data_IF_494370059177
#
_entry.id   IF_494370059177
#
_cell.length_a   1.000
_cell.length_b   1.000
_cell.length_c   1.000
_cell.angle_alpha   90.00
_cell.angle_beta   90.00
_cell.angle_gamma   90.00
#
_symmetry.space_group_name_H-M   'P 1'
#
loop_
_entity.id
_entity.type
_entity.pdbx_description
1 polymer ?
#
# COMPACT_ATOMS: atom_id res chain seq x y z
N UNK A 1 -39.05 7.34 36.36
CA UNK A 1 -38.66 6.23 34.96
C UNK A 1 -38.54 6.55 33.93
N UNK A 2 -39.05 7.13 32.80
CA UNK A 2 -38.48 7.69 31.65
C UNK A 2 -37.37 8.75 31.93
N UNK A 3 -37.39 9.94 32.92
CA UNK A 3 -36.12 10.73 32.79
C UNK A 3 -35.23 9.68 33.48
N UNK A 4 -35.47 8.84 34.17
CA UNK A 4 -34.58 8.10 34.83
C UNK A 4 -33.76 6.94 33.83
N UNK A 5 -34.12 6.19 33.23
CA UNK A 5 -33.97 5.46 31.91
C UNK A 5 -32.96 6.69 31.29
N UNK A 6 -34.14 7.81 30.51
CA UNK A 6 -32.92 9.24 29.51
C UNK A 6 -31.89 8.99 30.49
N UNK A 7 -31.77 9.83 31.48
CA UNK A 7 -30.33 9.84 32.12
C UNK A 7 -29.12 9.31 32.19
N UNK A 8 -29.53 8.01 32.72
CA UNK A 8 -29.29 6.74 32.22
C UNK A 8 -28.47 6.28 31.04
N UNK A 9 -28.82 6.27 29.97
CA UNK A 9 -28.71 6.59 28.84
C UNK A 9 -27.75 7.03 27.96
N UNK A 10 -27.83 8.78 28.49
CA UNK A 10 -26.94 9.76 28.39
C UNK A 10 -25.62 9.23 29.08
N UNK A 11 -25.62 8.86 30.39
CA UNK A 11 -24.55 8.74 31.30
C UNK A 11 -24.30 7.01 30.29
N UNK A 12 -24.80 6.46 30.32
CA UNK A 12 -24.14 5.15 29.43
C UNK A 12 -23.07 5.52 27.74
N UNK A 13 -23.71 6.71 27.63
CA UNK A 13 -23.34 7.11 25.99
C UNK A 13 -21.59 8.16 25.83
N UNK A 14 -22.16 9.13 27.32
CA UNK A 14 -20.68 9.68 27.59
C UNK A 14 -19.64 8.45 28.02
N UNK A 15 -20.03 7.68 28.67
CA UNK A 15 -18.97 7.07 29.41
C UNK A 15 -18.56 5.67 28.07
N UNK A 16 -19.16 5.71 27.23
CA UNK A 16 -18.81 4.86 25.92
C UNK A 16 -18.34 5.43 24.83
N UNK A 17 -18.27 6.92 24.71
CA UNK A 17 -17.67 7.98 24.17
C UNK A 17 -16.17 7.85 24.34
N UNK A 18 -16.38 8.34 25.75
CA UNK A 18 -15.12 8.95 26.65
C UNK A 18 -14.31 7.36 26.60
N UNK A 19 -14.73 6.31 26.69
CA UNK A 19 -13.30 4.96 26.88
C UNK A 19 -13.16 4.75 25.35
N UNK A 20 -13.63 5.34 24.60
CA UNK A 20 -13.41 5.21 23.14
C UNK A 20 -11.92 5.87 22.40
N UNK A 21 -10.96 5.81 22.40
CA UNK A 21 -9.74 7.00 22.12
C UNK A 21 -10.33 7.44 20.75
N UNK A 22 -11.33 8.28 20.85
CA UNK A 22 -12.16 8.33 19.43
C UNK A 22 -12.25 9.92 19.64
N UNK A 23 -11.75 10.93 19.10
CA UNK A 23 -12.21 12.31 19.29
C UNK A 23 -13.79 12.28 18.81
N UNK A 24 -14.66 13.16 19.27
CA UNK A 24 -16.10 13.33 18.67
C UNK A 24 -16.33 15.11 18.94
N UNK A 25 -16.84 15.29 17.78
CA UNK A 25 -17.09 16.92 17.51
C UNK A 25 -18.27 17.31 17.10
N UNK A 26 -19.27 17.93 17.59
CA UNK A 26 -20.55 18.53 16.99
C UNK A 26 -20.50 19.85 16.34
N UNK A 27 -20.52 20.37 15.73
CA UNK A 27 -20.10 21.53 14.61
C UNK A 27 -21.49 22.28 13.70
N UNK A 28 -22.05 23.60 13.90
CA UNK A 28 -23.15 24.23 12.98
C UNK A 28 -22.92 24.82 12.20
N UNK A 29 -23.55 24.09 11.18
CA UNK A 29 -22.87 24.57 9.12
C UNK A 29 -24.02 25.88 8.97
N UNK A 30 -24.66 26.10 9.66
CA UNK A 30 -26.11 27.14 9.79
C UNK A 30 -24.63 28.45 10.24
N UNK A 31 -23.88 28.55 11.00
CA UNK A 31 -23.26 29.62 11.93
C UNK A 31 -21.86 29.76 10.61
N UNK A 32 -21.67 31.08 10.58
CA UNK A 32 -20.74 31.42 9.70
C UNK A 32 -19.09 30.76 10.32
N UNK A 33 -18.67 30.26 9.78
CA UNK A 33 -17.44 29.04 9.59
C UNK A 33 -17.55 27.64 9.90
N UNK A 34 -18.78 26.90 10.13
CA UNK A 34 -19.37 26.02 10.70
C UNK A 34 -18.20 26.07 12.01
N UNK A 35 -18.19 26.69 13.50
CA UNK A 35 -18.35 26.39 14.23
C UNK A 35 -18.00 25.21 15.05
N UNK A 36 -17.24 24.74 15.90
CA UNK A 36 -17.49 23.66 16.76
C UNK A 36 -17.96 24.48 18.27
N UNK A 37 -19.54 23.42 18.18
CA UNK A 37 -19.88 23.66 19.42
C UNK A 37 -19.95 22.93 20.48
N UNK A 38 -19.91 21.73 20.15
CA UNK A 38 -18.85 20.44 21.55
C UNK A 38 -17.91 19.72 20.71
N UNK A 39 -17.24 19.25 22.28
CA UNK A 39 -15.83 18.15 21.37
C UNK A 39 -16.27 17.47 22.78
N UNK A 40 -15.49 15.92 22.78
CA UNK A 40 -15.91 15.08 23.70
C UNK A 40 -14.28 15.08 24.69
N UNK A 41 -14.73 14.53 25.66
CA UNK A 41 -12.94 14.13 26.35
C UNK A 41 -11.83 14.01 25.22
N UNK A 42 -12.19 12.59 24.65
CA UNK A 42 -11.49 11.73 23.40
C UNK A 42 -10.86 12.66 22.73
N UNK A 43 -11.91 13.86 22.32
CA UNK A 43 -11.26 14.73 21.44
C UNK A 43 -9.11 15.60 22.03
N UNK A 44 -9.97 16.32 23.22
CA UNK A 44 -8.91 17.13 23.99
C UNK A 44 -7.95 15.96 24.14
N UNK A 45 -7.96 14.94 24.36
CA UNK A 45 -6.72 13.89 24.85
C UNK A 45 -6.28 13.58 23.43
N UNK A 46 -7.09 13.64 22.37
CA UNK A 46 -6.20 13.53 21.01
C UNK A 46 -5.42 14.35 20.45
N UNK A 47 -5.64 15.44 20.60
CA UNK A 47 -5.80 16.71 20.39
C UNK A 47 -4.53 17.29 20.96
N UNK A 48 -4.50 17.23 22.38
CA UNK A 48 -4.11 18.19 22.99
C UNK A 48 -4.77 19.72 23.66
N UNK A 49 -5.43 20.50 22.61
CA UNK A 49 -6.41 21.23 23.25
C UNK A 49 -7.62 21.22 23.66
N UNK A 50 -7.74 22.30 25.01
CA UNK A 50 -8.81 22.59 25.97
C UNK A 50 -10.26 23.22 25.07
N UNK A 51 -11.32 22.68 25.48
CA UNK A 51 -13.02 23.08 25.24
C UNK A 51 -12.64 24.93 25.03
N UNK A 52 -12.17 25.65 25.74
CA UNK A 52 -11.78 26.80 25.82
C UNK A 52 -11.43 27.58 24.34
N UNK A 53 -10.42 26.86 24.01
CA UNK A 53 -9.60 27.28 22.90
C UNK A 53 -10.20 26.77 21.63
N UNK A 54 -11.20 25.50 21.53
CA UNK A 54 -11.81 24.69 20.34
C UNK A 54 -12.85 25.49 19.98
N UNK A 55 -13.64 25.58 21.15
CA UNK A 55 -15.16 26.00 21.02
C UNK A 55 -15.27 27.13 20.24
N UNK A 56 -16.26 27.29 19.35
CA UNK A 56 -16.35 27.91 18.15
C UNK A 56 -15.91 28.45 17.22
N UNK A 57 -14.65 27.78 17.04
CA UNK A 57 -13.51 28.03 15.90
C UNK A 57 -13.54 26.35 15.06
N UNK A 58 -13.41 26.65 13.83
CA UNK A 58 -13.61 25.58 12.50
C UNK A 58 -12.29 24.43 13.34
N UNK A 59 -12.57 23.03 12.98
CA UNK A 59 -11.51 21.96 12.66
C UNK A 59 -10.15 22.08 12.06
N UNK A 60 -9.73 22.99 11.14
CA UNK A 60 -8.94 23.56 10.26
C UNK A 60 -7.55 23.82 11.02
N UNK A 61 -7.77 24.46 12.41
CA UNK A 61 -6.48 24.27 13.19
C UNK A 61 -5.69 23.19 13.63
N UNK A 62 -6.20 21.86 13.06
CA UNK A 62 -5.56 20.50 12.93
C UNK A 62 -4.97 20.35 11.71
N UNK A 63 -4.74 21.45 10.27
CA UNK A 63 -4.06 21.16 9.31
C UNK A 63 -2.66 21.97 9.48
N UNK A 64 -2.02 21.38 8.91
CA UNK A 64 -0.15 21.58 8.32
C UNK A 64 0.55 21.53 7.01
N UNK A 65 1.06 21.51 7.25
CA UNK A 65 3.15 21.85 6.17
C UNK A 65 1.85 20.31 5.44
N UNK A 66 2.13 19.11 6.16
CA UNK A 66 1.73 17.53 5.80
C UNK A 66 0.13 17.08 4.97
N UNK A 67 -0.63 18.41 5.59
CA UNK A 67 -1.57 17.88 4.87
C UNK A 67 -2.21 18.04 3.53
N UNK A 68 -2.71 16.89 3.09
CA UNK A 68 -2.75 16.63 1.79
C UNK A 68 -3.95 17.52 1.31
N UNK A 69 -4.00 18.70 0.51
CA UNK A 69 -4.86 19.61 -0.16
C UNK A 69 -6.14 19.06 -0.38
N UNK A 70 -6.21 17.86 -1.37
CA UNK A 70 -7.00 17.21 -2.10
C UNK A 70 -7.69 16.38 -1.28
N UNK A 71 -7.57 15.73 0.10
CA UNK A 71 -8.40 15.93 1.51
C UNK A 71 -8.76 16.63 1.84
N UNK A 72 -8.66 17.68 1.84
CA UNK A 72 -9.30 19.03 2.12
C UNK A 72 -10.46 19.93 1.38
N UNK A 73 -10.05 19.15 0.22
CA UNK A 73 -11.15 19.80 -0.74
C UNK A 73 -12.39 18.97 -0.93
N UNK A 74 -11.57 17.81 -0.53
CA UNK A 74 -13.44 16.47 -0.46
C UNK A 74 -13.66 17.34 0.61
N UNK A 75 -13.69 16.89 1.47
CA UNK A 75 -13.94 17.46 3.23
C UNK A 75 -14.82 18.66 2.57
N UNK A 76 -14.18 19.82 2.17
CA UNK A 76 -15.10 21.30 1.98
C UNK A 76 -16.68 20.92 1.26
N UNK A 77 -16.20 20.27 -0.44
CA UNK A 77 -17.18 19.51 -1.21
C UNK A 77 -18.45 19.02 -0.12
N UNK A 78 -17.85 17.95 0.76
CA UNK A 78 -19.16 17.34 1.33
C UNK A 78 -19.45 17.86 2.49
N UNK A 79 -18.96 18.91 3.01
CA UNK A 79 -19.98 20.07 3.76
C UNK A 79 -20.20 20.92 3.02
N UNK A 80 -20.37 21.43 2.17
CA UNK A 80 -20.72 22.35 0.99
C UNK A 80 -22.20 21.42 0.56
N UNK A 81 -21.95 20.96 0.15
CA UNK A 81 -23.10 19.79 -0.18
C UNK A 81 -24.16 18.69 0.67
N UNK A 82 -23.85 18.68 2.43
CA UNK A 82 -24.41 18.36 3.11
C UNK A 82 -24.57 16.42 2.94
N UNK A 83 -23.09 16.25 2.61
CA UNK A 83 -23.00 15.03 2.36
C UNK A 83 -21.82 14.43 3.37
N UNK A 84 -21.75 13.11 3.53
CA UNK A 84 -20.90 12.41 4.36
C UNK A 84 -19.89 12.30 3.77
N UNK A 85 -18.63 11.98 4.23
CA UNK A 85 -16.99 12.27 3.70
C UNK A 85 -16.86 11.52 5.10
N UNK A 86 -15.81 10.26 4.40
CA UNK A 86 -15.00 9.21 5.31
C UNK A 86 -13.35 9.32 4.80
N UNK A 87 -12.58 9.68 5.11
CA UNK A 87 -10.94 9.97 4.86
C UNK A 87 -10.30 9.75 5.76
N UNK A 88 -8.62 9.17 5.01
CA UNK A 88 -7.60 9.72 6.14
C UNK A 88 -6.66 11.01 6.06
N UNK A 89 -6.17 11.91 6.83
CA UNK A 89 -5.79 12.64 6.70
C UNK A 89 -4.56 12.80 7.20
N UNK A 90 -3.11 13.94 7.14
CA UNK A 90 -2.72 14.25 7.88
C UNK A 90 -2.89 15.46 8.65
N UNK A 91 -2.81 15.69 10.04
CA UNK A 91 -3.06 16.36 11.25
C UNK A 91 -2.33 16.54 12.41
N UNK A 92 -2.34 17.79 13.08
CA UNK A 92 -1.15 18.04 14.06
C UNK A 92 -1.98 18.68 15.46
N UNK A 93 -1.39 18.01 16.52
CA UNK A 93 -1.60 17.93 17.73
C UNK A 93 -1.26 19.42 18.16
N UNK A 94 -1.64 19.93 18.94
CA UNK A 94 -1.05 21.30 19.61
C UNK A 94 0.12 21.66 20.47
N UNK A 95 1.25 20.28 20.31
CA UNK A 95 2.48 20.65 20.49
C UNK A 95 3.48 20.15 19.49
N UNK A 96 2.66 20.23 17.89
CA UNK A 96 2.66 20.16 16.75
C UNK A 96 3.47 18.45 16.68
N UNK A 97 3.14 17.55 17.00
CA UNK A 97 3.17 16.40 16.55
C UNK A 97 2.46 15.87 15.83
N UNK A 98 2.58 15.48 14.76
CA UNK A 98 1.89 15.56 13.64
C UNK A 98 0.98 13.26 13.65
N UNK A 99 -0.01 13.85 13.14
CA UNK A 99 -0.52 12.25 13.62
C UNK A 99 -1.78 11.99 12.29
N UNK A 100 -1.99 10.24 11.93
CA UNK A 100 -2.70 10.12 10.48
C UNK A 100 -4.43 10.17 11.58
N UNK A 101 -5.35 10.80 11.09
CA UNK A 101 -6.41 11.17 11.36
C UNK A 101 -7.57 10.77 10.46
N UNK A 102 -8.10 9.32 11.13
CA UNK A 102 -9.32 9.09 10.12
C UNK A 102 -10.90 9.74 10.80
N UNK A 103 -10.90 11.09 9.81
CA UNK A 103 -11.85 11.42 10.09
C UNK A 103 -13.16 11.15 9.32
N UNK A 104 -14.38 10.90 9.74
CA UNK A 104 -15.70 10.71 9.15
C UNK A 104 -16.47 11.99 9.60
N UNK A 105 -16.89 12.98 8.87
CA UNK A 105 -17.98 13.46 9.34
C UNK A 105 -19.79 13.45 7.89
N UNK A 106 -20.10 13.47 9.41
CA UNK A 106 -21.63 12.88 8.97
C UNK A 106 -22.75 13.82 9.20
N UNK A 107 -23.81 14.55 8.18
CA UNK A 107 -24.75 15.59 8.46
C UNK A 107 -25.52 14.77 9.26
N UNK A 108 -26.01 15.72 10.15
CA UNK A 108 -27.80 14.90 10.96
C UNK A 108 -28.60 16.39 11.54
N UNK A 109 -29.44 15.88 10.74
CA UNK A 109 -31.27 16.97 10.69
C UNK A 109 -31.74 16.40 12.47
N UNK A 110 -31.48 17.56 13.16
CA UNK A 110 -32.25 17.62 14.41
C UNK A 110 -33.88 17.72 14.30
N UNK A 111 -34.67 17.33 14.90
CA UNK A 111 -36.12 17.81 13.85
C UNK A 111 -36.66 18.37 15.31
N UNK A 112 -36.03 18.62 16.63
CA UNK A 112 -36.72 19.36 17.65
C UNK A 112 -35.89 21.17 16.87
N UNK A 113 -35.14 20.92 16.65
CA UNK A 113 -34.52 22.57 15.89
C UNK A 113 -35.06 22.84 14.40
N UNK A 114 -35.70 21.58 14.07
CA UNK A 114 -35.18 22.00 12.45
C UNK A 114 -34.01 22.69 11.83
N UNK A 115 -33.15 21.90 11.71
CA UNK A 115 -31.75 21.91 11.79
C UNK A 115 -31.13 21.14 11.41
N UNK A 116 -29.80 20.93 10.31
CA UNK A 116 -28.58 19.99 10.50
C UNK A 116 -27.91 20.57 11.29
N UNK A 117 -27.03 19.55 12.11
CA UNK A 117 -25.32 19.34 12.48
C UNK A 117 -24.53 18.39 11.92
N UNK A 118 -23.07 18.79 11.53
CA UNK A 118 -22.25 18.06 11.48
C UNK A 118 -21.20 17.48 12.25
N UNK A 119 -21.77 16.01 12.62
CA UNK A 119 -20.98 15.44 13.77
C UNK A 119 -19.60 14.88 12.80
N UNK A 120 -18.18 15.38 13.44
CA UNK A 120 -17.29 14.76 13.15
C UNK A 120 -16.53 13.89 14.07
N UNK A 121 -16.23 12.64 13.80
CA UNK A 121 -15.41 11.79 14.37
C UNK A 121 -14.07 11.48 13.65
N UNK A 122 -12.97 11.44 14.98
CA UNK A 122 -11.59 11.38 14.72
C UNK A 122 -10.91 9.83 15.05
N UNK A 123 -10.05 9.60 14.43
CA UNK A 123 -9.31 8.54 15.34
C UNK A 123 -8.22 8.41 15.16
N UNK A 124 -6.80 8.61 15.72
CA UNK A 124 -5.62 8.42 15.55
C UNK A 124 -5.18 7.25 15.12
N UNK A 125 -4.98 6.77 13.45
CA UNK A 125 -4.47 5.67 13.11
C UNK A 125 -3.34 5.75 13.19
N UNK A 126 -2.08 6.34 13.27
CA UNK A 126 -1.12 6.40 13.40
C UNK A 126 0.06 5.21 13.60
N UNK A 127 -0.28 4.52 14.51
CA UNK A 127 0.56 3.46 15.37
C UNK A 127 -0.08 2.20 14.37
N UNK A 128 -1.36 2.32 13.95
CA UNK A 128 -1.63 0.88 12.73
C UNK A 128 -1.06 1.30 11.08
N UNK A 129 -0.96 2.13 10.73
CA UNK A 129 -0.13 3.25 9.68
C UNK A 129 1.75 2.50 9.59
N UNK A 130 1.74 2.63 10.56
CA UNK A 130 3.22 2.78 11.19
C UNK A 130 3.84 0.60 10.66
N UNK A 131 2.73 0.38 11.73
CA UNK A 131 3.06 -1.16 11.83
C UNK A 131 2.80 -1.89 10.38
N UNK A 132 2.01 -1.13 9.79
CA UNK A 132 1.21 -1.66 8.33
C UNK A 132 2.93 -1.34 7.67
N UNK A 133 3.21 -0.41 7.53
CA UNK A 133 4.71 0.40 6.74
C UNK A 133 5.59 -0.39 7.16
N UNK A 134 6.12 -1.04 8.37
CA UNK A 134 6.83 -1.98 9.04
C UNK A 134 6.50 -3.04 8.43
N UNK A 135 5.68 -3.95 8.19
CA UNK A 135 5.23 -5.24 7.80
C UNK A 135 5.96 -5.24 6.31
N UNK A 136 5.23 -4.22 5.52
CA UNK A 136 5.86 -4.38 4.16
C UNK A 136 6.88 -3.87 3.72
N UNK A 137 7.65 -3.22 4.30
CA UNK A 137 9.05 -2.65 4.83
C UNK A 137 9.73 -3.78 4.77
N UNK A 138 9.46 -4.58 5.96
CA UNK A 138 10.28 -6.15 6.02
C UNK A 138 9.88 -7.04 5.24
N UNK A 139 8.71 -7.54 4.92
CA UNK A 139 8.13 -8.25 3.35
C UNK A 139 9.18 -7.93 2.49
N UNK A 140 9.08 -6.09 2.01
CA UNK A 140 10.00 -5.77 1.06
C UNK A 140 11.70 -6.16 0.95
N UNK A 141 11.76 -6.14 2.13
CA UNK A 141 13.46 -6.44 2.69
C UNK A 141 13.94 -8.21 2.31
N UNK A 142 12.66 -9.23 2.64
CA UNK A 142 12.83 -10.19 2.32
C UNK A 142 13.03 -10.50 0.32
N UNK A 143 12.37 -9.48 -0.18
CA UNK A 143 12.25 -9.75 -1.39
C UNK A 143 13.47 -9.01 -2.37
N UNK A 144 13.99 -8.35 -1.62
CA UNK A 144 15.59 -7.86 -1.90
C UNK A 144 16.80 -8.76 -2.39
N UNK A 145 16.72 -10.08 -1.37
CA UNK A 145 17.38 -10.98 -1.22
C UNK A 145 17.29 -12.16 -2.58
N UNK A 146 15.62 -12.22 -2.76
CA UNK A 146 15.51 -13.49 -3.57
C UNK A 146 15.68 -13.49 -5.02
N UNK A 147 16.92 -12.63 -5.23
CA UNK A 147 17.34 -12.96 -6.97
C UNK A 147 18.99 -12.91 -7.12
N UNK A 148 19.18 -14.26 -6.30
CA UNK A 148 20.64 -14.42 -6.45
C UNK A 148 20.95 -14.67 -8.04
N UNK A 149 22.15 -14.07 -8.05
CA UNK A 149 22.46 -14.34 -9.67
C UNK A 149 23.75 -15.42 -8.89
N UNK A 150 23.58 -16.90 -9.22
CA UNK A 150 24.51 -18.08 -8.66
C UNK A 150 25.13 -18.42 -9.74
N UNK A 151 26.50 -18.58 -9.91
CA UNK A 151 27.72 -19.67 -10.51
C UNK A 151 27.29 -20.91 -10.49
N UNK A 152 27.03 -21.87 -11.47
CA UNK A 152 26.36 -22.83 -11.39
C UNK A 152 27.64 -24.00 -11.94
N UNK A 153 27.87 -23.47 -13.23
CA UNK A 153 29.45 -24.02 -13.62
C UNK A 153 30.19 -23.19 -14.18
N UNK A 154 31.34 -23.67 -14.84
CA UNK A 154 32.52 -22.17 -15.03
C UNK A 154 31.69 -21.85 -16.45
N UNK A 155 30.55 -22.12 -17.02
CA UNK A 155 29.84 -21.30 -18.27
C UNK A 155 28.78 -21.34 -17.70
N UNK A 156 27.92 -21.39 -16.94
CA UNK A 156 26.69 -21.26 -16.53
C UNK A 156 26.10 -20.41 -15.12
N UNK A 157 25.22 -19.35 -15.19
CA UNK A 157 24.50 -19.29 -14.09
C UNK A 157 23.33 -19.50 -14.05
N UNK A 158 22.49 -19.58 -12.73
CA UNK A 158 21.19 -19.88 -12.41
C UNK A 158 20.91 -18.02 -12.04
N UNK A 159 19.47 -17.64 -12.66
CA UNK A 159 18.69 -16.50 -12.05
C UNK A 159 17.30 -17.30 -11.32
N UNK A 160 16.99 -17.55 -9.86
CA UNK A 160 16.00 -18.88 -9.87
C UNK A 160 14.60 -17.09 -8.97
N UNK A 161 13.76 -17.90 -9.70
CA UNK A 161 12.71 -16.83 -9.56
C UNK A 161 11.65 -17.65 -8.48
N UNK A 162 11.75 -17.07 -7.45
CA UNK A 162 10.85 -17.79 -6.23
C UNK A 162 10.01 -16.84 -5.61
N UNK A 163 8.75 -16.75 -5.47
CA UNK A 163 7.45 -16.13 -5.04
C UNK A 163 6.83 -15.16 -5.94
N UNK A 164 6.15 -14.01 -5.78
CA UNK A 164 5.51 -13.40 -6.90
C UNK A 164 6.10 -12.19 -7.25
N UNK A 165 5.83 -12.31 -8.85
CA UNK A 165 6.63 -11.46 -10.11
C UNK A 165 5.90 -9.97 -9.25
N UNK A 166 6.24 -8.88 -9.13
CA UNK A 166 5.98 -7.65 -9.08
C UNK A 166 7.08 -6.83 -10.17
N UNK A 167 7.09 -5.41 -10.74
CA UNK A 167 7.28 -4.97 -11.32
C UNK A 167 8.79 -3.81 -10.77
N UNK A 168 8.46 -3.73 -9.26
CA UNK A 168 9.67 -3.42 -8.61
C UNK A 168 10.71 -4.68 -8.57
N UNK A 169 10.18 -5.88 -8.49
CA UNK A 169 11.48 -6.76 -8.59
C UNK A 169 11.85 -7.30 -9.92
N UNK A 170 11.20 -6.95 -11.03
CA UNK A 170 11.40 -6.78 -12.31
C UNK A 170 12.56 -5.78 -12.71
N UNK A 171 12.30 -4.67 -12.16
CA UNK A 171 13.56 -3.59 -11.70
C UNK A 171 15.00 -4.19 -11.14
N UNK A 172 14.60 -4.51 -10.59
CA UNK A 172 15.87 -4.87 -9.52
C UNK A 172 16.52 -6.07 -9.99
N UNK A 173 15.99 -7.23 -10.56
CA UNK A 173 16.51 -8.76 -11.26
C UNK A 173 17.43 -7.93 -12.23
N UNK A 174 16.53 -6.84 -13.31
CA UNK A 174 17.09 -6.07 -14.35
C UNK A 174 18.42 -5.58 -14.24
N UNK A 175 18.73 -4.55 -13.46
CA UNK A 175 20.04 -3.61 -12.77
C UNK A 175 20.94 -4.86 -12.78
N UNK A 176 20.56 -6.04 -11.32
CA UNK A 176 21.68 -6.49 -11.18
C UNK A 176 22.21 -7.41 -12.19
N UNK A 177 21.18 -8.11 -12.97
CA UNK A 177 21.65 -8.98 -14.18
C UNK A 177 22.52 -8.27 -15.14
N UNK A 178 22.22 -6.71 -15.62
CA UNK A 178 23.33 -5.73 -16.18
C UNK A 178 24.41 -5.58 -15.52
N UNK A 179 24.31 -5.31 -14.44
CA UNK A 179 25.94 -5.02 -13.75
C UNK A 179 26.41 -6.72 -13.54
N UNK A 180 25.59 -7.66 -13.32
CA UNK A 180 26.66 -8.77 -13.59
C UNK A 180 27.01 -9.07 -14.85
N UNK A 181 26.45 -9.05 -15.88
CA UNK A 181 26.97 -9.19 -17.29
C UNK A 181 27.97 -8.36 -17.50
N UNK A 182 27.87 -7.16 -17.21
CA UNK A 182 28.96 -6.58 -17.76
C UNK A 182 30.70 -7.09 -17.63
N UNK A 183 30.49 -7.90 -16.60
CA UNK A 183 31.98 -8.87 -15.68
C UNK A 183 31.74 -10.16 -16.04
N UNK A 184 30.82 -10.79 -16.63
CA UNK A 184 30.46 -12.33 -16.60
C UNK A 184 31.09 -12.79 -17.72
N UNK A 185 31.87 -14.04 -17.51
CA UNK A 185 32.50 -14.69 -18.13
C UNK A 185 31.84 -16.02 -18.83
N UNK A 186 30.46 -16.32 -18.30
CA UNK A 186 29.84 -17.35 -18.10
C UNK A 186 28.73 -17.19 -19.56
N UNK A 187 28.90 -17.89 -20.85
CA UNK A 187 28.12 -18.05 -22.24
C UNK A 187 26.96 -18.24 -21.84
N UNK A 188 26.08 -18.97 -20.61
CA UNK A 188 24.83 -18.89 -20.33
C UNK A 188 23.94 -18.43 -19.46
N UNK A 189 22.59 -18.34 -19.52
CA UNK A 189 21.90 -18.01 -18.18
C UNK A 189 21.27 -18.71 -17.93
N UNK A 190 20.24 -19.28 -16.83
CA UNK A 190 19.22 -20.12 -16.77
C UNK A 190 18.77 -20.01 -15.88
N UNK A 191 17.53 -18.93 -16.84
CA UNK A 191 16.09 -18.37 -15.62
C UNK A 191 15.51 -19.70 -14.79
N UNK A 192 15.21 -19.50 -13.78
CA UNK A 192 14.62 -20.98 -13.41
C UNK A 192 12.89 -19.92 -12.59
N UNK A 193 11.83 -20.96 -13.81
CA UNK A 193 10.85 -20.54 -13.30
C UNK A 193 9.94 -21.36 -12.43
N UNK A 194 10.38 -22.01 -11.78
CA UNK A 194 9.68 -23.50 -10.92
C UNK A 194 9.43 -22.56 -9.64
N UNK A 195 9.65 -21.61 -9.21
CA UNK A 195 9.22 -20.94 -7.98
C UNK A 195 7.68 -20.52 -8.26
N UNK A 196 7.82 -19.62 -9.69
CA UNK A 196 6.42 -18.81 -9.50
C UNK A 196 5.28 -19.49 -9.80
N UNK A 197 4.16 -19.31 -8.84
CA UNK A 197 2.64 -19.45 -8.92
C UNK A 197 2.18 -19.41 -9.86
N UNK A 198 1.91 -17.82 -10.04
CA UNK A 198 1.25 -17.34 -11.21
C UNK A 198 2.09 -16.70 -12.42
N UNK A 199 2.21 -16.95 -13.47
CA UNK A 199 2.35 -16.52 -14.52
C UNK A 199 1.42 -15.91 -15.57
N UNK A 200 0.92 -14.99 -15.55
CA UNK A 200 -0.15 -14.31 -16.62
C UNK A 200 1.10 -13.46 -18.25
N UNK A 201 0.11 -13.29 -19.01
CA UNK A 201 0.91 -12.46 -20.06
C UNK A 201 1.56 -11.13 -19.59
N UNK A 202 1.46 -10.67 -18.70
CA UNK A 202 2.40 -9.41 -18.62
C UNK A 202 3.59 -10.36 -17.73
N UNK A 203 3.70 -11.04 -16.56
CA UNK A 203 4.86 -11.28 -16.46
C UNK A 203 5.76 -12.17 -17.35
N UNK A 204 5.09 -13.07 -18.40
CA UNK A 204 5.98 -13.86 -19.50
C UNK A 204 6.42 -12.41 -20.47
N UNK A 205 5.72 -11.26 -20.39
CA UNK A 205 6.69 -10.04 -21.56
C UNK A 205 7.95 -10.01 -20.50
N UNK A 206 7.95 -9.43 -19.44
CA UNK A 206 9.30 -9.16 -18.78
C UNK A 206 10.20 -10.24 -18.81
N UNK A 207 10.17 -11.75 -18.81
CA UNK A 207 10.88 -12.02 -18.61
C UNK A 207 11.58 -12.46 -20.14
N UNK A 208 11.04 -11.91 -21.33
CA UNK A 208 11.58 -11.94 -22.78
C UNK A 208 12.70 -10.62 -22.57
N UNK A 209 12.44 -9.56 -22.18
CA UNK A 209 12.62 -8.48 -21.92
C UNK A 209 14.01 -8.83 -21.45
N UNK A 210 14.90 -9.09 -20.03
CA UNK A 210 15.23 -10.24 -19.19
C UNK A 210 16.24 -11.12 -20.48
N UNK A 211 15.90 -11.40 -20.69
CA UNK A 211 16.29 -12.92 -21.93
C UNK A 211 16.65 -11.86 -22.86
N UNK A 212 16.20 -11.06 -23.66
CA UNK A 212 16.74 -10.05 -24.79
C UNK A 212 17.90 -9.20 -24.14
N UNK A 213 18.11 -8.51 -22.99
CA UNK A 213 19.09 -7.93 -22.30
C UNK A 213 20.08 -9.07 -22.34
N UNK A 214 20.35 -10.20 -21.93
CA UNK A 214 21.50 -11.03 -21.50
C UNK A 214 22.21 -11.22 -23.21
N UNK A 215 21.01 -11.70 -24.17
CA UNK A 215 21.34 -11.62 -25.74
C UNK A 215 22.56 -10.76 -26.28
N UNK A 216 21.68 -9.33 -25.76
CA UNK A 216 22.07 -8.04 -26.66
C UNK A 216 23.62 -7.83 -25.65
N UNK A 217 23.91 -8.19 -25.20
CA UNK A 217 25.60 -8.78 -23.92
C UNK A 217 26.11 -9.81 -24.37
N UNK A 218 25.75 -10.75 -25.61
CA UNK A 218 26.03 -12.11 -26.01
C UNK A 218 26.06 -13.57 -25.21
N UNK A 219 25.53 -13.41 -24.02
CA UNK A 219 25.01 -14.65 -23.49
C UNK A 219 23.72 -15.57 -23.68
N UNK A 220 23.80 -16.50 -24.00
CA UNK A 220 22.87 -17.15 -24.17
C UNK A 220 21.64 -17.51 -22.88
N UNK A 221 20.79 -17.49 -22.94
CA UNK A 221 19.61 -17.70 -22.22
C UNK A 221 18.78 -18.76 -22.75
N UNK A 222 18.46 -19.77 -20.97
CA UNK A 222 17.94 -20.72 -21.10
C UNK A 222 16.80 -20.86 -20.08
N UNK A 223 15.28 -21.08 -20.50
CA UNK A 223 14.74 -21.09 -19.21
C UNK A 223 14.61 -22.80 -18.63
N UNK A 224 14.12 -22.82 -17.52
CA UNK A 224 14.14 -24.36 -16.82
C UNK A 224 12.97 -23.60 -16.26
N UNK A 225 12.11 -25.08 -15.15
CA UNK A 225 10.94 -25.22 -14.35
C UNK A 225 9.18 -24.46 -15.45
N UNK A 226 9.39 -25.01 -16.88
CA UNK A 226 8.47 -24.35 -17.51
C UNK A 226 7.62 -25.90 -16.93
N UNK A 227 6.31 -25.40 -16.89
CA UNK A 227 5.26 -25.96 -16.59
C UNK A 227 4.43 -26.21 -17.81
N UNK A 228 3.42 -27.83 -18.31
CA UNK A 228 2.43 -27.62 -19.04
C UNK A 228 1.45 -26.41 -19.61
N UNK A 229 0.83 -25.93 -17.81
CA UNK A 229 0.30 -24.69 -18.36
C UNK A 229 1.40 -23.46 -18.73
N UNK A 230 2.11 -23.56 -18.19
CA UNK A 230 3.04 -22.01 -18.88
C UNK A 230 3.25 -22.02 -20.44
N UNK A 231 3.83 -23.51 -20.86
CA UNK A 231 3.83 -23.72 -22.46
C UNK A 231 2.81 -23.18 -22.97
N UNK A 232 1.19 -24.05 -22.63
CA UNK A 232 -0.27 -23.53 -23.25
C UNK A 232 -0.40 -21.63 -22.84
N UNK A 233 -0.14 -20.98 -22.01
CA UNK A 233 -0.32 -19.53 -22.21
C UNK A 233 0.19 -18.89 -22.91
N UNK A 234 1.77 -19.45 -23.29
CA UNK A 234 2.97 -18.50 -23.97
C UNK A 234 2.76 -19.08 -25.30
N UNK A 235 1.80 -20.25 -25.79
CA UNK A 235 1.45 -20.23 -26.93
C UNK A 235 0.76 -19.53 -28.31
N UNK A 236 0.89 -18.30 -27.53
CA UNK A 236 0.26 -16.96 -28.10
C UNK A 236 1.43 -16.01 -28.47
N UNK A 237 2.60 -16.33 -28.37
CA UNK A 237 3.77 -15.10 -28.29
C UNK A 237 5.69 -16.07 -28.96
N UNK A 238 4.24 -17.40 -29.75
CA UNK A 238 5.15 -18.21 -30.28
C UNK A 238 6.53 -17.77 -31.03
N UNK A 239 6.65 -16.91 -31.86
CA UNK A 239 7.89 -16.34 -32.80
C UNK A 239 9.09 -15.72 -32.12
N UNK A 240 8.21 -15.28 -30.64
CA UNK A 240 9.95 -14.99 -29.77
C UNK A 240 10.12 -16.03 -28.75
N UNK A 241 9.64 -17.09 -28.26
CA UNK A 241 10.13 -18.25 -27.73
C UNK A 241 10.69 -19.50 -28.54
N UNK A 242 10.58 -19.67 -29.87
CA UNK A 242 11.11 -20.57 -30.64
C UNK A 242 13.01 -20.36 -30.31
N UNK A 243 13.30 -19.38 -30.37
CA UNK A 243 14.66 -18.91 -29.76
C UNK A 243 15.42 -19.31 -28.84
N UNK A 244 14.37 -19.66 -27.74
CA UNK A 244 14.83 -19.88 -25.94
C UNK A 244 14.59 -21.16 -25.79
N UNK A 245 15.63 -22.32 -25.73
CA UNK A 245 15.81 -23.19 -24.82
C UNK A 245 15.42 -23.37 -23.83
N UNK A 246 13.81 -24.49 -23.51
CA UNK A 246 13.07 -24.33 -22.79
C UNK A 246 13.52 -25.75 -22.01
N UNK A 247 13.44 -25.81 -20.79
CA UNK A 247 13.11 -27.57 -19.90
C UNK A 247 12.43 -27.21 -18.53
N UNK A 248 11.98 -28.73 -18.19
CA UNK A 248 11.26 -28.90 -17.11
C UNK A 248 11.76 -28.77 -15.84
N UNK A 249 13.41 -28.75 -16.11
CA UNK A 249 14.24 -28.69 -14.72
C UNK A 249 15.72 -28.08 -15.01
N UNK A 250 16.54 -27.23 -14.04
CA UNK A 250 17.47 -27.23 -13.95
C UNK A 250 18.43 -28.48 -14.28
N UNK A 251 18.06 -29.42 -14.17
CA UNK A 251 19.29 -30.44 -14.29
C UNK A 251 18.82 -30.44 -15.80
N UNK A 252 18.35 -30.43 -16.63
CA UNK A 252 18.09 -31.22 -17.76
C UNK A 252 18.60 -29.95 -18.57
N UNK A 253 18.58 -28.34 -18.32
CA UNK A 253 19.74 -27.32 -18.83
C UNK A 253 20.59 -27.13 -18.88
N UNK A 254 21.08 -27.77 -17.42
CA UNK A 254 22.50 -28.03 -17.47
C UNK A 254 23.24 -29.23 -18.46
N UNK A 255 22.89 -30.04 -18.32
CA UNK A 255 23.06 -31.30 -19.14
C UNK A 255 23.42 -30.56 -20.57
N UNK A 256 21.79 -29.76 -21.45
CA UNK A 256 21.81 -29.27 -22.20
C UNK A 256 23.53 -28.34 -22.72
N UNK A 257 23.61 -27.58 -21.64
CA UNK A 257 24.89 -26.72 -21.78
C UNK A 257 26.05 -27.35 -21.99
N UNK A 258 26.33 -28.46 -20.73
CA UNK A 258 27.38 -29.22 -21.32
C UNK A 258 27.80 -29.83 -22.41
N UNK A 259 26.50 -30.50 -22.84
CA UNK A 259 26.70 -31.26 -24.51
C UNK A 259 27.47 -30.30 -25.52
N UNK A 260 27.23 -28.70 -25.15
CA UNK A 260 27.20 -27.98 -26.88
C UNK A 260 28.25 -27.29 -26.43
N UNK A 261 29.15 -26.52 -24.85
CA UNK A 261 30.11 -26.18 -24.60
C UNK A 261 31.69 -27.20 -24.69
#
# INVERSE_FOLDING_TARGET
MQEEIRTKKQSLFEIAINHTRVGVTITDPSKKDNPIIFANEGFHQLTGYTSEEIIGKNCRFLQGKKTNPDSVNQIRRALTNMERVELQLYNYKKDGTGFWNELIIDPVWLEEEQKTYSIGIQKDVTQEKEKTQMLENTLNEIDTISTPIVPVTDNAVILPLIGDFTEKRFENMSNRLSYYLETAEEDYIIIDLSGLYEMDTYVVSRFFQLSQLASLMGKQTVLSGVSPDLAMKTAGIVDTINKIHTFANVKSALKFINTIS
#
